data_IF_553230625489
#
_entry.id   IF_553230625489
#
_cell.length_a   1.000
_cell.length_b   1.000
_cell.length_c   1.000
_cell.angle_alpha   90.00
_cell.angle_beta   90.00
_cell.angle_gamma   90.00
#
_symmetry.space_group_name_H-M   'P 1'
#
loop_
_entity.id
_entity.type
_entity.pdbx_description
1 polymer ?
#
# COMPACT_ATOMS: atom_id res chain seq x y z
N UNK A 1 4.51 -11.55 46.19
CA UNK A 1 3.85 -10.77 45.86
C UNK A 1 3.69 -9.95 45.73
N UNK A 2 3.67 -8.61 45.41
CA UNK A 2 2.84 -7.48 45.29
C UNK A 2 3.09 -6.88 43.98
N UNK A 3 2.48 -6.54 43.60
CA UNK A 3 1.75 -5.87 41.77
C UNK A 3 1.91 -4.86 42.30
N UNK A 4 2.69 -3.86 42.06
CA UNK A 4 2.70 -2.21 41.84
C UNK A 4 2.33 -1.77 40.34
N UNK A 5 0.87 -1.73 40.51
CA UNK A 5 0.16 -0.75 39.33
C UNK A 5 0.75 0.93 39.34
N UNK A 6 1.52 0.60 38.00
CA UNK A 6 1.85 2.26 37.67
C UNK A 6 0.76 3.22 37.02
N UNK A 7 -0.20 3.32 37.58
CA UNK A 7 -1.04 4.55 36.75
C UNK A 7 -0.08 5.50 36.18
N UNK A 8 0.08 5.13 34.48
CA UNK A 8 0.41 6.22 33.73
C UNK A 8 -1.22 7.29 33.69
N UNK A 9 -1.02 8.16 34.27
CA UNK A 9 -1.31 9.26 34.56
C UNK A 9 -0.89 10.16 33.21
N UNK A 10 -1.71 10.20 32.01
CA UNK A 10 -1.58 10.67 30.66
C UNK A 10 -2.04 11.95 30.81
N UNK A 11 -1.08 13.17 30.96
CA UNK A 11 -1.95 14.13 30.94
C UNK A 11 -2.18 14.64 29.46
N UNK A 12 -3.55 14.69 29.48
CA UNK A 12 -4.64 15.32 28.61
C UNK A 12 -4.06 17.09 28.31
N UNK A 13 -3.23 17.08 27.68
CA UNK A 13 -3.11 17.97 26.76
C UNK A 13 -4.14 19.06 26.24
N UNK A 14 -4.59 20.01 26.98
CA UNK A 14 -5.45 20.78 25.69
C UNK A 14 -5.28 21.49 25.23
N UNK A 15 -5.24 21.39 24.57
CA UNK A 15 -4.93 21.74 22.96
C UNK A 15 -6.27 22.80 22.83
N UNK A 16 -6.13 24.30 23.03
CA UNK A 16 -6.87 25.50 23.12
C UNK A 16 -7.38 25.21 21.64
N UNK A 17 -8.99 25.18 21.43
CA UNK A 17 -10.24 25.57 20.52
C UNK A 17 -9.64 26.73 20.02
N UNK A 18 -9.06 27.57 19.79
CA UNK A 18 -9.27 28.94 19.20
C UNK A 18 -10.13 28.75 17.76
N UNK A 19 -11.06 28.70 17.90
CA UNK A 19 -12.31 29.56 17.14
C UNK A 19 -12.17 30.51 16.66
N UNK A 20 -11.99 30.10 15.59
CA UNK A 20 -11.90 31.21 14.19
C UNK A 20 -12.78 30.71 12.82
N UNK A 21 -14.37 31.10 13.13
CA UNK A 21 -15.14 31.16 12.01
C UNK A 21 -14.52 32.61 11.17
N UNK A 22 -14.23 31.62 9.93
CA UNK A 22 -13.71 32.86 8.80
C UNK A 22 -14.03 31.83 7.85
N UNK A 23 -15.34 32.16 7.39
CA UNK A 23 -15.73 31.70 5.65
C UNK A 23 -15.00 32.00 4.84
N UNK A 24 -14.66 31.49 3.61
CA UNK A 24 -13.91 31.92 2.51
C UNK A 24 -12.46 32.70 2.09
N UNK A 25 -11.53 31.70 1.89
CA UNK A 25 -10.65 32.26 0.72
C UNK A 25 -10.29 30.55 -0.03
N UNK A 26 -10.92 30.16 -1.11
CA UNK A 26 -10.45 29.14 -1.89
C UNK A 26 -8.95 29.87 -2.51
N UNK A 27 -7.81 29.15 -2.02
CA UNK A 27 -6.89 29.55 -3.26
C UNK A 27 -6.07 28.51 -3.76
N UNK A 28 -7.16 27.89 -5.03
CA UNK A 28 -6.55 26.60 -5.94
C UNK A 28 -5.23 27.40 -5.90
N UNK A 29 -4.23 26.56 -5.73
CA UNK A 29 -2.56 26.45 -5.94
C UNK A 29 -1.81 25.47 -5.81
N UNK A 30 -1.79 24.86 -6.44
CA UNK A 30 -0.46 24.21 -7.38
C UNK A 30 0.33 23.19 -6.48
N UNK A 31 -0.26 22.67 -5.53
CA UNK A 31 0.84 22.01 -4.53
C UNK A 31 -0.13 20.63 -4.06
N UNK A 32 -0.44 19.20 -5.20
CA UNK A 32 -1.47 19.14 -4.63
C UNK A 32 -1.45 17.66 -3.11
N UNK A 33 -1.22 18.33 -2.00
CA UNK A 33 -1.24 18.15 -0.39
C UNK A 33 -2.32 18.21 -0.37
N UNK A 34 -3.37 17.10 0.82
CA UNK A 34 -4.61 17.07 1.45
C UNK A 34 -3.82 18.03 3.14
N UNK A 35 -3.28 18.34 2.71
CA UNK A 35 -2.54 18.56 4.47
C UNK A 35 -2.09 20.18 4.48
N UNK A 36 -2.40 21.10 5.90
CA UNK A 36 -1.86 22.42 5.65
C UNK A 36 -0.17 21.63 6.55
N UNK A 37 1.01 22.57 6.50
CA UNK A 37 1.67 22.55 7.01
C UNK A 37 1.82 22.04 9.01
N UNK A 38 0.98 23.31 9.27
CA UNK A 38 0.23 22.53 10.52
C UNK A 38 -0.31 21.64 10.68
N UNK A 39 -1.35 20.69 10.06
CA UNK A 39 -1.61 19.15 10.17
C UNK A 39 0.07 18.57 10.04
N UNK A 40 1.00 18.21 8.90
CA UNK A 40 1.90 18.10 8.85
C UNK A 40 2.94 18.07 9.81
N UNK A 41 3.07 18.94 10.28
CA UNK A 41 3.95 19.28 11.90
C UNK A 41 3.47 18.15 12.62
N UNK A 42 2.21 18.62 13.12
CA UNK A 42 1.08 17.66 14.15
C UNK A 42 1.47 15.70 13.56
N UNK A 43 1.32 15.38 12.46
CA UNK A 43 1.70 13.93 11.77
C UNK A 43 3.33 13.56 12.86
N UNK A 44 4.03 14.22 11.91
CA UNK A 44 5.36 14.47 12.04
C UNK A 44 5.63 14.10 13.50
N UNK A 45 5.35 14.68 14.42
CA UNK A 45 5.06 15.04 16.14
C UNK A 45 4.87 14.00 16.27
N UNK A 46 3.50 12.88 15.94
CA UNK A 46 2.82 11.84 15.97
C UNK A 46 3.68 10.53 15.55
N UNK A 47 4.35 10.71 14.62
CA UNK A 47 5.65 9.49 14.70
C UNK A 47 6.78 9.32 15.16
N UNK A 48 6.82 10.80 15.73
CA UNK A 48 8.00 11.05 16.37
C UNK A 48 8.16 10.49 18.13
N UNK A 49 6.59 10.07 18.38
CA UNK A 49 6.20 9.65 19.83
C UNK A 49 5.30 8.24 19.20
N UNK A 50 6.12 7.67 18.12
CA UNK A 50 5.53 6.13 17.63
C UNK A 50 3.89 5.72 17.82
N UNK A 51 3.36 6.79 17.03
CA UNK A 51 1.84 6.84 16.88
C UNK A 51 1.76 5.94 15.33
N UNK A 52 1.11 4.99 15.51
CA UNK A 52 0.75 3.92 14.37
C UNK A 52 -0.23 5.01 13.41
N UNK A 53 -0.18 4.01 11.95
CA UNK A 53 -0.73 4.01 10.98
C UNK A 53 -2.18 4.37 11.23
N UNK A 54 -2.60 3.73 11.85
CA UNK A 54 -4.20 3.79 12.74
C UNK A 54 -4.49 5.23 13.20
N UNK A 55 -3.89 5.36 13.98
CA UNK A 55 -3.77 6.84 14.97
C UNK A 55 -3.55 7.71 14.41
N UNK A 56 -2.71 8.01 13.25
CA UNK A 56 -2.64 8.88 12.34
C UNK A 56 -3.83 9.05 11.65
N UNK A 57 -4.71 7.73 11.28
CA UNK A 57 -5.92 7.90 10.16
C UNK A 57 -6.79 8.04 11.20
N UNK A 58 -6.91 8.53 12.73
CA UNK A 58 -7.90 8.95 13.38
C UNK A 58 -7.82 10.12 13.19
N UNK A 59 -6.87 10.40 13.25
CA UNK A 59 -6.48 12.25 13.51
C UNK A 59 -6.68 13.10 11.86
N UNK A 60 -6.76 12.28 10.53
CA UNK A 60 -7.08 12.31 9.47
C UNK A 60 -8.79 12.82 9.56
N UNK A 61 -9.23 11.31 9.70
CA UNK A 61 -10.92 11.59 9.95
C UNK A 61 -11.67 12.58 10.62
N UNK A 62 -10.93 12.96 11.91
CA UNK A 62 -11.53 13.85 12.88
C UNK A 62 -10.56 15.38 12.12
N UNK A 63 -10.28 15.59 11.24
CA UNK A 63 -10.29 16.57 10.73
C UNK A 63 -11.10 16.87 9.56
N UNK A 64 -11.75 15.82 9.23
CA UNK A 64 -12.25 15.65 7.79
C UNK A 64 -11.36 15.42 6.71
N UNK A 65 -10.29 15.14 6.63
CA UNK A 65 -9.33 14.48 6.18
C UNK A 65 -9.55 13.00 5.08
N UNK A 66 -10.89 13.04 3.80
CA UNK A 66 -10.30 11.26 3.72
C UNK A 66 -9.54 11.13 2.69
N UNK A 67 -8.56 10.42 3.25
CA UNK A 67 -7.72 9.96 3.32
C UNK A 67 -8.26 8.96 1.47
N UNK A 68 -7.54 9.56 0.39
CA UNK A 68 -7.71 8.80 -0.76
C UNK A 68 -7.53 7.43 -0.69
N UNK A 69 -9.07 6.53 -0.67
CA UNK A 69 -8.93 5.07 -0.96
C UNK A 69 -7.57 4.49 -1.98
N UNK A 70 -6.79 4.27 -1.63
CA UNK A 70 -6.32 3.52 -2.34
C UNK A 70 -6.82 2.47 -2.79
N UNK A 71 -7.54 2.24 -4.00
CA UNK A 71 -8.09 0.81 -4.93
C UNK A 71 -6.81 -0.47 -4.55
N UNK A 72 -7.04 -1.09 -4.00
CA UNK A 72 -6.26 -2.61 -4.12
C UNK A 72 -6.10 -2.41 -5.56
N UNK A 73 -4.58 -2.80 -5.83
CA UNK A 73 -4.72 -3.46 -7.44
C UNK A 73 -5.64 -4.72 -7.41
N UNK A 74 -5.97 -4.74 -8.40
CA UNK A 74 -7.09 -6.09 -8.76
C UNK A 74 -6.95 -7.57 -8.67
N UNK A 75 -5.35 -7.40 -8.94
CA UNK A 75 -4.52 -8.62 -7.94
C UNK A 75 -4.56 -8.66 -6.58
N UNK A 76 -4.06 -7.80 -6.01
CA UNK A 76 -4.40 -7.85 -4.58
C UNK A 76 -6.08 -8.06 -3.89
N UNK A 77 -6.28 -8.28 -4.62
CA UNK A 77 -8.09 -8.06 -4.06
C UNK A 77 -8.21 -9.70 -4.18
N UNK A 78 -7.90 -10.30 -5.63
CA UNK A 78 -7.70 -11.78 -6.23
C UNK A 78 -7.48 -12.53 -5.18
N UNK A 79 -6.26 -11.98 -4.62
CA UNK A 79 -5.41 -12.86 -3.73
C UNK A 79 -5.94 -13.19 -2.79
N UNK A 80 -6.55 -11.96 -1.93
CA UNK A 80 -7.12 -11.98 -0.43
C UNK A 80 -8.62 -12.24 -0.28
N UNK A 81 -9.39 -12.40 -1.75
CA UNK A 81 -10.66 -13.11 -1.83
C UNK A 81 -10.42 -14.86 -1.64
N UNK A 82 -9.22 -15.45 -1.92
CA UNK A 82 -8.99 -16.80 -1.83
C UNK A 82 -8.53 -17.20 -0.77
N UNK A 83 -7.94 -15.63 0.22
CA UNK A 83 -7.19 -16.47 1.63
C UNK A 83 -8.34 -16.38 3.19
N UNK A 84 -8.31 -17.14 3.75
CA UNK A 84 -8.99 -17.29 4.97
C UNK A 84 -8.12 -16.11 5.91
N UNK A 85 -8.65 -15.87 6.94
CA UNK A 85 -8.93 -14.71 7.80
C UNK A 85 -7.38 -15.31 8.73
N UNK A 86 -7.44 -16.71 9.21
CA UNK A 86 -5.53 -16.84 9.68
C UNK A 86 -4.68 -16.56 8.56
N UNK A 87 -4.94 -17.13 7.19
CA UNK A 87 -3.79 -16.75 6.29
C UNK A 87 -3.86 -15.34 5.60
N UNK A 88 -4.43 -14.49 5.68
CA UNK A 88 -4.57 -13.33 5.83
C UNK A 88 -3.58 -12.53 6.68
N UNK A 89 -3.60 -12.61 8.25
CA UNK A 89 -2.80 -12.97 8.91
C UNK A 89 -1.41 -13.20 9.20
N UNK A 90 -1.05 -14.62 8.98
CA UNK A 90 0.10 -14.91 8.21
C UNK A 90 0.93 -14.18 7.51
N UNK A 91 0.36 -13.65 6.38
CA UNK A 91 0.67 -12.49 5.29
C UNK A 91 0.72 -11.37 5.72
N UNK A 92 0.20 -10.79 6.53
CA UNK A 92 0.66 -9.82 7.43
C UNK A 92 1.66 -9.71 8.28
N UNK A 93 1.48 -10.98 9.39
CA UNK A 93 2.90 -11.08 9.85
C UNK A 93 4.26 -11.59 9.08
N UNK A 94 4.02 -11.99 8.38
CA UNK A 94 5.35 -12.33 7.09
C UNK A 94 6.02 -10.58 6.72
N UNK A 95 4.90 -10.06 6.19
CA UNK A 95 5.15 -8.38 5.53
C UNK A 95 6.14 -7.69 6.83
N UNK A 96 5.11 -8.33 7.82
CA UNK A 96 5.48 -6.98 9.14
C UNK A 96 7.14 -7.28 9.67
N UNK A 97 7.07 -8.55 9.71
CA UNK A 97 8.64 -9.44 9.83
C UNK A 97 10.11 -8.95 8.87
N UNK A 98 9.79 -8.18 7.48
CA UNK A 98 10.22 -7.41 6.79
C UNK A 98 10.64 -8.76 5.32
N UNK A 99 9.54 -9.80 5.58
CA UNK A 99 9.89 -10.73 4.42
C UNK A 99 9.71 -10.20 2.81
N UNK A 100 10.33 -10.86 1.75
CA UNK A 100 10.41 -10.45 0.39
C UNK A 100 9.48 -10.63 -0.05
N UNK A 101 8.85 -10.04 -1.40
CA UNK A 101 8.04 -10.15 -2.20
C UNK A 101 8.01 -12.34 -2.50
N UNK A 102 9.18 -12.51 -2.71
CA UNK A 102 9.20 -13.70 -2.86
C UNK A 102 8.82 -15.13 -1.51
N UNK A 103 9.09 -14.18 -0.41
CA UNK A 103 8.79 -15.34 0.51
C UNK A 103 7.35 -15.03 0.28
N UNK A 104 6.92 -13.78 0.24
CA UNK A 104 5.22 -13.89 0.35
C UNK A 104 4.56 -14.68 -1.07
N UNK A 105 5.19 -14.69 -2.14
CA UNK A 105 5.24 -15.58 -3.09
C UNK A 105 4.41 -17.30 -3.25
N UNK A 106 6.06 -17.26 -2.23
CA UNK A 106 6.28 -19.19 -1.71
C UNK A 106 5.17 -19.29 -1.35
N UNK A 107 4.77 -18.51 -0.29
CA UNK A 107 3.76 -19.00 0.97
C UNK A 107 2.53 -18.93 0.29
N UNK A 108 2.20 -17.48 -0.85
CA UNK A 108 0.49 -18.21 -1.32
C UNK A 108 0.62 -19.05 -2.51
N UNK A 109 1.77 -19.53 -2.70
CA UNK A 109 2.19 -20.98 -3.78
C UNK A 109 1.79 -22.16 -3.20
N UNK A 110 2.77 -22.41 -1.90
CA UNK A 110 1.90 -23.26 -0.73
C UNK A 110 0.60 -23.43 -0.30
N UNK A 111 0.01 -22.51 -0.34
CA UNK A 111 -1.50 -22.43 -0.34
C UNK A 111 -2.17 -22.81 -1.39
N UNK A 112 -1.55 -23.10 -2.45
CA UNK A 112 -2.29 -23.09 -3.91
C UNK A 112 -3.09 -21.36 -4.65
N UNK A 113 -3.05 -20.50 -3.93
CA UNK A 113 -3.30 -19.76 -4.09
C UNK A 113 -2.67 -18.32 -5.57
N UNK A 114 -2.83 -18.88 -6.65
CA UNK A 114 -2.52 -18.65 -7.80
C UNK A 114 -2.27 -16.58 -8.02
N UNK A 115 -0.86 -15.80 -8.40
CA UNK A 115 -1.60 -14.69 -8.65
C UNK A 115 -2.38 -14.62 -10.10
N UNK A 116 -3.26 -13.82 -10.17
CA UNK A 116 -3.60 -14.10 -11.48
C UNK A 116 -3.03 -13.07 -12.56
N UNK A 117 -2.78 -13.98 -13.94
CA UNK A 117 -1.91 -13.46 -14.49
C UNK A 117 -2.22 -11.91 -15.23
N UNK A 118 -0.94 -11.33 -15.67
CA UNK A 118 -1.17 -10.04 -16.29
C UNK A 118 -2.02 -10.12 -18.07
N UNK A 119 -3.08 -9.07 -18.11
CA UNK A 119 -3.96 -9.37 -18.79
C UNK A 119 -3.59 -9.64 -20.41
N UNK A 120 -2.63 -9.18 -20.93
CA UNK A 120 -2.01 -9.86 -22.18
C UNK A 120 -1.34 -11.34 -22.11
N UNK A 121 -1.13 -12.27 -20.64
CA UNK A 121 -0.46 -12.93 -21.19
C UNK A 121 -1.72 -14.63 -21.57
N UNK A 122 -3.11 -13.85 -21.32
CA UNK A 122 -3.72 -14.56 -22.27
C UNK A 122 -3.95 -14.60 -23.67
N UNK A 123 -3.25 -13.54 -24.15
CA UNK A 123 -2.66 -13.29 -25.54
C UNK A 123 -0.94 -14.16 -26.06
N UNK A 124 -0.77 -14.75 -25.39
CA UNK A 124 0.77 -15.78 -25.42
C UNK A 124 0.11 -16.98 -25.64
N UNK A 125 0.50 -17.47 -26.81
CA UNK A 125 0.98 -19.08 -26.96
C UNK A 125 1.74 -19.87 -25.87
N UNK A 126 1.49 -21.12 -25.58
CA UNK A 126 1.88 -21.93 -24.78
C UNK A 126 3.39 -22.16 -24.35
N UNK A 127 4.32 -21.57 -26.00
CA UNK A 127 5.72 -21.39 -25.68
C UNK A 127 6.48 -19.92 -25.79
N UNK A 128 5.33 -18.88 -26.13
CA UNK A 128 5.46 -17.97 -25.59
C UNK A 128 5.51 -17.20 -23.89
N UNK A 129 4.88 -18.02 -22.99
CA UNK A 129 4.98 -18.71 -21.85
C UNK A 129 5.60 -18.48 -21.27
N UNK A 130 6.69 -20.26 -21.75
CA UNK A 130 7.29 -20.46 -21.41
C UNK A 130 8.88 -19.58 -21.49
N UNK A 131 8.98 -18.94 -22.58
CA UNK A 131 9.83 -18.33 -23.06
C UNK A 131 9.95 -16.96 -22.24
N UNK A 132 8.85 -16.59 -22.05
CA UNK A 132 8.54 -15.41 -20.66
C UNK A 132 8.93 -16.12 -19.82
N UNK A 133 8.84 -17.25 -19.32
CA UNK A 133 8.93 -17.70 -17.66
C UNK A 133 10.41 -18.16 -17.65
N UNK A 134 11.49 -18.68 -18.80
CA UNK A 134 12.77 -18.62 -18.54
C UNK A 134 13.13 -17.28 -18.90
N UNK A 135 12.99 -16.19 -19.76
CA UNK A 135 13.79 -14.93 -19.01
C UNK A 135 13.88 -14.50 -17.72
N UNK A 136 12.41 -14.55 -17.30
CA UNK A 136 11.95 -14.15 -16.45
C UNK A 136 13.12 -14.90 -14.97
N UNK A 137 13.23 -16.30 -15.08
CA UNK A 137 14.38 -17.41 -14.29
C UNK A 137 15.60 -17.07 -14.77
N UNK A 138 15.89 -16.25 -15.74
CA UNK A 138 17.62 -15.78 -15.77
C UNK A 138 17.58 -14.46 -15.78
N UNK A 139 16.57 -14.02 -14.51
CA UNK A 139 16.72 -12.76 -14.29
C UNK A 139 16.51 -11.24 -15.29
N UNK A 140 16.43 -11.58 -16.45
CA UNK A 140 15.65 -10.61 -17.77
C UNK A 140 15.21 -9.32 -16.42
N UNK A 141 15.06 -8.43 -17.18
CA UNK A 141 14.85 -7.25 -16.54
C UNK A 141 13.74 -6.80 -17.09
N UNK A 142 12.72 -5.84 -16.75
CA UNK A 142 11.31 -5.90 -17.76
C UNK A 142 11.51 -5.10 -19.34
N UNK A 143 12.27 -4.24 -19.09
CA UNK A 143 12.46 -4.01 -20.12
C UNK A 143 12.79 -4.90 -21.76
N UNK A 144 13.61 -5.75 -21.27
CA UNK A 144 13.74 -6.97 -22.11
C UNK A 144 12.69 -7.53 -22.17
N UNK A 145 12.22 -8.09 -20.89
CA UNK A 145 10.43 -8.67 -21.39
C UNK A 145 9.57 -7.88 -22.26
N UNK A 146 9.58 -6.35 -22.01
CA UNK A 146 8.17 -5.66 -22.72
C UNK A 146 8.95 -5.80 -24.74
N UNK A 147 10.15 -5.41 -24.60
CA UNK A 147 11.02 -5.95 -25.78
C UNK A 147 10.50 -7.12 -26.95
N UNK A 148 10.46 -8.44 -25.73
CA UNK A 148 9.89 -9.10 -26.66
C UNK A 148 8.32 -9.14 -26.66
N UNK A 149 8.13 -8.98 -25.98
CA UNK A 149 6.28 -8.52 -25.76
C UNK A 149 5.63 -8.28 -27.20
N UNK A 150 6.75 -6.46 -27.60
CA UNK A 150 6.25 -5.60 -28.28
C UNK A 150 6.54 -6.56 -29.64
N UNK A 151 7.92 -6.89 -29.79
CA UNK A 151 8.34 -8.41 -30.96
C UNK A 151 7.22 -9.21 -31.35
N UNK A 152 6.36 -10.15 -30.48
CA UNK A 152 5.42 -10.41 -30.54
C UNK A 152 4.45 -9.73 -30.99
N UNK A 153 4.36 -8.49 -30.81
CA UNK A 153 2.93 -7.51 -31.48
C UNK A 153 2.14 -7.58 -30.60
N UNK A 154 2.16 -8.11 -28.88
CA UNK A 154 1.64 -7.81 -27.83
C UNK A 154 1.54 -6.47 -27.06
N UNK A 155 0.56 -5.70 -26.78
CA UNK A 155 0.58 -4.48 -26.71
C UNK A 155 0.71 -4.41 -25.02
N UNK A 156 1.40 -4.36 -24.54
CA UNK A 156 1.27 -4.12 -22.77
C UNK A 156 0.49 -2.67 -22.26
N UNK A 157 -0.31 -3.03 -21.42
CA UNK A 157 -1.23 -1.92 -20.60
C UNK A 157 -0.08 -0.89 -20.10
N UNK A 158 -0.08 0.47 -20.65
CA UNK A 158 0.64 1.42 -19.75
C UNK A 158 0.61 1.37 -18.23
N UNK A 159 2.21 1.30 -17.67
CA UNK A 159 2.08 1.77 -16.54
C UNK A 159 1.29 3.07 -16.30
N UNK A 160 0.36 2.48 -14.77
CA UNK A 160 -0.38 3.73 -14.44
C UNK A 160 0.53 4.44 -13.96
N UNK A 161 1.05 6.06 -14.78
CA UNK A 161 1.85 7.36 -14.36
C UNK A 161 1.48 7.64 -13.13
N UNK A 162 2.23 6.98 -12.19
CA UNK A 162 2.20 7.72 -10.58
C UNK A 162 2.45 8.76 -10.63
N UNK A 163 1.74 10.00 -10.94
CA UNK A 163 1.99 11.41 -11.02
C UNK A 163 2.27 11.31 -9.77
N UNK A 164 3.80 11.72 -9.38
CA UNK A 164 4.03 12.30 -7.48
C UNK A 164 4.09 13.89 -7.62
#
# INVERSE_FOLDING_TARGET
>A
MNIHAKNIIVPIALVGILGLSALQAYAFSGDHSPLTDAQRATIAEMRADGATRTDIKDQLDEWGIEMPMHKHPRAFRHIMSQLTDDQKDTLKELRESGADREAIQAQLDEWGIERPEPPFFSELSDEQKETLKGMHEDGASHEEIHDQLEEWGIDLPERPQHNS
#
